data_IF_352098616682
#
_entry.id   IF_352098616682
#
_cell.length_a   1.000
_cell.length_b   1.000
_cell.length_c   1.000
_cell.angle_alpha   90.00
_cell.angle_beta   90.00
_cell.angle_gamma   90.00
#
_symmetry.space_group_name_H-M   'P 1'
#
loop_
_entity.id
_entity.type
_entity.pdbx_description
1 polymer ?
#
# COMPACT_ATOMS: atom_id res chain seq x y z
N UNK A 1 -1.99 32.73 8.68
CA UNK A 1 -0.40 32.96 8.00
C UNK A 1 -0.06 31.20 8.11
N UNK A 2 -0.26 30.59 6.97
CA UNK A 2 -0.27 29.36 6.28
C UNK A 2 -0.08 30.30 4.79
N UNK A 3 1.10 28.50 4.25
CA UNK A 3 2.37 28.40 2.64
C UNK A 3 3.11 29.16 2.86
N UNK A 4 4.27 28.54 2.94
CA UNK A 4 4.97 28.08 1.97
C UNK A 4 6.35 27.00 2.27
N UNK A 5 5.21 25.42 2.30
CA UNK A 5 6.23 24.29 2.21
C UNK A 5 5.61 23.13 1.05
N UNK A 6 4.50 23.61 0.60
CA UNK A 6 4.35 23.10 -0.86
C UNK A 6 5.02 22.78 -2.08
N UNK A 7 5.98 23.57 -2.25
CA UNK A 7 6.47 24.06 -3.78
C UNK A 7 7.67 22.77 -3.76
N UNK A 8 8.30 21.88 -2.74
CA UNK A 8 9.77 21.50 -3.08
C UNK A 8 9.70 20.15 -3.44
N UNK A 9 8.65 19.45 -3.64
CA UNK A 9 8.69 17.61 -3.67
C UNK A 9 8.24 17.38 -5.71
N UNK A 10 8.30 18.58 -6.46
CA UNK A 10 7.98 18.52 -7.81
C UNK A 10 9.13 19.18 -8.73
N UNK A 11 10.25 18.14 -8.39
CA UNK A 11 11.50 17.84 -9.58
C UNK A 11 11.61 16.93 -10.19
N UNK A 12 10.71 16.69 -10.89
CA UNK A 12 11.29 15.11 -12.21
C UNK A 12 10.00 15.41 -12.93
N UNK A 13 10.05 16.71 -13.50
CA UNK A 13 9.84 16.59 -15.65
C UNK A 13 9.86 17.84 -15.66
N UNK A 14 10.72 18.53 -16.33
CA UNK A 14 10.62 19.60 -17.75
C UNK A 14 10.90 21.15 -17.43
N UNK A 15 11.99 21.20 -17.26
CA UNK A 15 12.19 22.54 -17.59
C UNK A 15 11.44 23.94 -17.37
N UNK A 16 12.53 24.94 -16.86
CA UNK A 16 12.47 26.38 -16.84
C UNK A 16 11.31 26.80 -17.49
N UNK A 17 10.04 27.61 -17.59
CA UNK A 17 9.26 28.49 -18.45
C UNK A 17 8.16 28.83 -17.86
N UNK A 18 8.20 29.51 -16.34
CA UNK A 18 6.70 29.73 -15.46
C UNK A 18 6.96 30.79 -14.81
N UNK A 19 7.58 31.84 -14.56
CA UNK A 19 7.84 32.94 -13.61
C UNK A 19 7.41 34.55 -14.41
N UNK A 20 7.69 34.12 -15.87
CA UNK A 20 7.12 36.03 -16.18
C UNK A 20 5.73 36.06 -16.46
N UNK A 21 4.95 34.91 -16.68
CA UNK A 21 3.55 35.34 -17.14
C UNK A 21 2.30 35.74 -16.16
N UNK A 22 2.55 35.90 -15.00
CA UNK A 22 1.52 35.71 -14.07
C UNK A 22 1.41 37.69 -13.37
N UNK A 23 2.73 38.07 -13.72
CA UNK A 23 2.42 39.72 -13.48
C UNK A 23 1.47 40.73 -14.63
N UNK A 24 0.86 39.79 -15.37
CA UNK A 24 0.26 40.79 -16.68
C UNK A 24 -1.19 40.88 -16.39
N UNK A 25 -1.70 40.06 -16.30
CA UNK A 25 -3.16 39.64 -16.14
C UNK A 25 -4.11 40.03 -15.28
N UNK A 26 -3.64 41.36 -14.49
CA UNK A 26 -4.64 42.33 -13.69
C UNK A 26 -5.09 43.77 -14.66
N UNK A 27 -5.33 43.37 -16.20
CA UNK A 27 -6.23 44.70 -16.81
C UNK A 27 -6.61 44.19 -18.11
N UNK A 28 -7.86 43.86 -17.98
CA UNK A 28 -8.47 43.33 -19.67
C UNK A 28 -9.53 42.31 -18.70
N UNK A 29 -11.12 42.42 -18.77
CA UNK A 29 -12.31 41.78 -18.65
C UNK A 29 -12.04 40.42 -20.29
N UNK A 30 -11.37 40.28 -20.67
CA UNK A 30 -11.32 39.64 -22.30
C UNK A 30 -10.85 38.12 -22.12
N UNK A 31 -10.54 37.70 -20.91
CA UNK A 31 -9.84 36.63 -20.57
C UNK A 31 -10.93 35.51 -20.21
N UNK A 32 -12.23 35.65 -19.84
CA UNK A 32 -13.06 34.83 -19.27
C UNK A 32 -13.56 33.87 -20.23
N UNK A 33 -12.61 34.09 -21.62
CA UNK A 33 -13.18 32.54 -22.57
C UNK A 33 -11.86 31.79 -23.29
N UNK A 34 -10.56 32.17 -22.56
CA UNK A 34 -9.30 31.51 -22.13
C UNK A 34 -9.23 30.71 -21.22
N UNK A 35 -9.86 30.97 -20.14
CA UNK A 35 -10.02 30.51 -18.76
C UNK A 35 -10.80 28.99 -18.95
N UNK A 36 -11.18 29.12 -19.61
CA UNK A 36 -12.25 27.64 -19.82
C UNK A 36 -11.68 26.60 -20.62
N UNK A 37 -10.78 27.41 -21.37
CA UNK A 37 -9.80 26.46 -22.02
C UNK A 37 -8.64 25.59 -21.27
N UNK A 38 -8.19 26.11 -20.25
CA UNK A 38 -7.31 26.07 -19.37
C UNK A 38 -7.21 25.36 -17.72
N UNK A 39 -8.75 24.97 -17.93
CA UNK A 39 -9.62 24.30 -16.60
C UNK A 39 -9.32 22.81 -16.94
N UNK A 40 -9.30 22.45 -18.09
CA UNK A 40 -9.07 21.18 -19.02
C UNK A 40 -7.44 21.15 -19.12
N UNK A 41 -6.33 21.56 -18.02
CA UNK A 41 -5.31 20.25 -17.97
C UNK A 41 -5.82 19.25 -16.88
N UNK A 42 -6.27 18.29 -18.04
CA UNK A 42 -6.06 17.08 -17.50
C UNK A 42 -4.87 16.35 -17.08
N UNK A 43 -4.52 15.77 -15.97
CA UNK A 43 -3.60 15.60 -15.77
C UNK A 43 -3.41 14.17 -17.10
N UNK A 44 -2.46 14.41 -17.83
CA UNK A 44 -2.35 13.33 -19.01
C UNK A 44 -1.65 12.45 -17.81
N UNK A 45 -2.11 10.98 -17.78
CA UNK A 45 -1.03 10.12 -17.15
C UNK A 45 -0.22 9.54 -18.12
N UNK A 46 1.02 10.04 -17.57
CA UNK A 46 2.47 9.82 -18.45
C UNK A 46 2.51 8.30 -19.28
N UNK A 47 1.62 7.36 -18.82
CA UNK A 47 1.13 5.89 -19.35
C UNK A 47 0.29 5.54 -19.07
N UNK A 48 -0.24 5.10 -20.01
CA UNK A 48 -1.54 4.50 -19.55
C UNK A 48 -2.02 3.04 -19.13
N UNK A 49 -2.76 2.68 -17.24
CA UNK A 49 -2.51 1.69 -17.01
C UNK A 49 -4.06 1.11 -17.37
N UNK A 50 -4.61 1.17 -17.88
CA UNK A 50 -6.91 0.98 -17.87
C UNK A 50 -6.47 -0.44 -18.23
N UNK A 51 -5.14 -1.08 -19.49
CA UNK A 51 -5.17 -2.38 -19.72
C UNK A 51 -4.84 -2.99 -18.34
N UNK A 52 -4.12 -2.30 -17.47
CA UNK A 52 -3.57 -3.71 -16.53
C UNK A 52 -4.60 -4.27 -15.35
N UNK A 53 -6.07 -3.82 -14.88
CA UNK A 53 -6.88 -4.51 -14.33
C UNK A 53 -7.50 -5.88 -15.03
N UNK A 54 -7.91 -5.56 -16.66
CA UNK A 54 -8.68 -6.65 -17.12
C UNK A 54 -7.66 -7.21 -17.50
N UNK A 55 -6.07 -7.43 -17.45
CA UNK A 55 -5.73 -7.90 -17.82
C UNK A 55 -5.37 -9.33 -16.44
N UNK A 56 -5.13 -8.50 -15.04
CA UNK A 56 -5.19 -9.39 -14.24
C UNK A 56 -6.44 -9.87 -13.50
N UNK A 57 -7.17 -9.59 -13.96
CA UNK A 57 -8.80 -10.61 -13.71
C UNK A 57 -8.53 -11.53 -14.35
N UNK A 58 -8.08 -11.87 -15.51
CA UNK A 58 -7.69 -13.28 -16.86
C UNK A 58 -6.45 -13.67 -17.21
N UNK A 59 -6.32 -14.06 -15.53
CA UNK A 59 -4.32 -14.82 -16.07
C UNK A 59 -4.69 -15.94 -16.45
N UNK A 60 -3.24 -16.28 -17.37
CA UNK A 60 -3.44 -17.41 -18.26
C UNK A 60 -2.36 -18.14 -17.07
N UNK A 61 -1.96 -19.24 -17.13
CA UNK A 61 -1.40 -20.70 -16.56
C UNK A 61 0.08 -20.48 -16.67
N UNK A 62 0.33 -19.74 -18.14
CA UNK A 62 1.96 -19.24 -18.00
C UNK A 62 1.94 -18.02 -17.12
N UNK A 63 1.26 -16.82 -17.19
CA UNK A 63 0.95 -16.26 -16.21
C UNK A 63 1.14 -16.67 -14.71
N UNK A 64 0.70 -17.59 -13.87
CA UNK A 64 0.57 -18.15 -12.79
C UNK A 64 2.06 -18.59 -12.55
N UNK A 65 2.77 -19.54 -13.46
CA UNK A 65 3.79 -19.84 -13.30
C UNK A 65 4.80 -18.55 -13.20
N UNK A 66 4.74 -17.69 -14.19
CA UNK A 66 5.68 -16.75 -14.08
C UNK A 66 5.77 -16.45 -12.82
N UNK A 67 4.58 -15.73 -12.57
CA UNK A 67 4.27 -14.79 -10.95
C UNK A 67 4.67 -15.83 -9.82
N UNK A 68 4.67 -17.15 -10.12
CA UNK A 68 5.07 -18.24 -8.91
C UNK A 68 6.57 -17.85 -9.04
N UNK A 69 7.48 -18.04 -10.00
CA UNK A 69 8.62 -17.56 -10.59
C UNK A 69 9.44 -16.36 -9.48
N UNK A 70 8.31 -15.34 -9.72
CA UNK A 70 8.62 -14.43 -9.84
C UNK A 70 8.24 -14.05 -8.04
N UNK A 71 7.46 -14.42 -7.66
CA UNK A 71 7.48 -14.49 -5.91
C UNK A 71 8.56 -15.39 -5.18
N UNK A 72 8.72 -16.41 -5.78
CA UNK A 72 10.14 -17.07 -5.06
C UNK A 72 10.97 -16.39 -5.57
N UNK A 73 11.39 -16.18 -6.67
CA UNK A 73 12.79 -15.20 -6.99
C UNK A 73 12.75 -13.65 -5.74
N UNK A 74 12.05 -13.21 -5.77
CA UNK A 74 12.10 -11.80 -5.27
C UNK A 74 11.65 -12.29 -3.68
N UNK A 75 11.19 -13.03 -2.91
CA UNK A 75 10.83 -13.34 -1.54
C UNK A 75 12.29 -14.11 -1.06
N UNK A 76 12.84 -15.30 -2.09
CA UNK A 76 14.53 -15.88 -1.65
C UNK A 76 15.64 -14.69 -1.42
N UNK A 77 15.22 -13.53 -2.03
CA UNK A 77 16.50 -12.46 -2.12
C UNK A 77 15.94 -11.50 -1.00
N UNK A 78 14.72 -10.68 -1.00
CA UNK A 78 14.41 -10.81 0.03
C UNK A 78 14.63 -10.68 1.60
N UNK A 79 14.55 -12.37 1.79
CA UNK A 79 14.76 -13.31 2.87
C UNK A 79 16.45 -12.81 3.13
N UNK A 80 17.25 -13.03 1.97
CA UNK A 80 18.61 -12.94 2.38
C UNK A 80 18.96 -11.35 2.43
N UNK A 81 18.37 -10.86 2.03
CA UNK A 81 18.81 -9.50 2.39
C UNK A 81 18.03 -9.38 3.85
N UNK A 82 17.01 -9.43 4.67
CA UNK A 82 16.18 -9.42 5.96
C UNK A 82 17.37 -9.99 6.62
N UNK A 83 16.94 -11.60 6.34
CA UNK A 83 17.23 -12.09 7.35
C UNK A 83 18.87 -12.92 7.61
N UNK A 84 19.39 -12.55 6.96
CA UNK A 84 21.02 -13.14 6.19
C UNK A 84 21.68 -12.18 6.83
N UNK A 85 21.63 -10.71 5.96
CA UNK A 85 22.32 -9.49 5.63
C UNK A 85 22.28 -8.52 6.94
N UNK A 86 21.08 -8.90 7.75
CA UNK A 86 20.79 -7.80 8.06
C UNK A 86 19.71 -8.41 9.70
N UNK A 87 20.25 -7.41 10.81
CA UNK A 87 19.80 -8.14 11.80
C UNK A 87 17.70 -7.94 12.30
N UNK A 88 17.37 -8.76 11.58
CA UNK A 88 16.31 -8.80 11.84
C UNK A 88 15.55 -9.64 13.01
N UNK A 89 14.88 -9.00 13.81
CA UNK A 89 13.65 -9.44 14.89
C UNK A 89 12.94 -9.58 14.97
N UNK A 90 11.48 -10.66 14.67
CA UNK A 90 10.13 -11.01 14.62
C UNK A 90 9.49 -11.16 15.58
N UNK A 91 8.68 -9.96 16.15
CA UNK A 91 7.75 -10.46 17.00
C UNK A 91 6.29 -11.48 16.37
N UNK A 92 5.71 -12.04 17.11
CA UNK A 92 4.26 -12.96 16.89
C UNK A 92 4.20 -13.80 15.23
N UNK A 93 5.44 -13.53 14.83
CA UNK A 93 5.36 -14.63 13.45
C UNK A 93 3.86 -15.91 13.43
N UNK A 94 3.87 -16.16 14.82
CA UNK A 94 2.77 -17.23 14.81
C UNK A 94 1.26 -17.31 14.10
N UNK A 95 1.25 -15.59 14.55
CA UNK A 95 0.08 -15.02 14.00
C UNK A 95 -0.44 -15.41 12.65
N UNK A 96 0.34 -14.20 12.04
CA UNK A 96 0.83 -14.18 10.90
C UNK A 96 0.66 -16.16 9.82
N UNK A 97 1.65 -16.98 10.41
CA UNK A 97 1.84 -18.38 9.97
C UNK A 97 0.36 -18.93 10.09
N UNK A 98 -0.04 -19.46 11.48
CA UNK A 98 -1.07 -20.06 11.66
C UNK A 98 -2.53 -19.39 10.92
N UNK A 99 -2.63 -18.25 10.65
CA UNK A 99 -3.69 -17.54 9.76
C UNK A 99 -3.63 -17.81 8.21
N UNK A 100 -2.22 -17.95 7.55
CA UNK A 100 -1.70 -18.10 6.38
C UNK A 100 -2.02 -20.31 6.60
N UNK A 101 -1.45 -20.62 7.22
CA UNK A 101 -1.92 -22.59 7.40
C UNK A 101 -3.70 -22.66 7.13
N UNK A 102 -4.26 -22.21 8.82
CA UNK A 102 -5.34 -22.69 8.96
C UNK A 102 -6.74 -21.78 9.20
N UNK A 103 -6.44 -20.57 7.94
CA UNK A 103 -7.99 -20.16 8.12
C UNK A 103 -8.55 -20.70 6.85
N UNK A 104 -9.92 -20.95 6.87
CA UNK A 104 -10.51 -21.09 5.98
C UNK A 104 -10.63 -20.63 4.80
N UNK A 105 -10.53 -20.95 3.59
CA UNK A 105 -10.24 -20.78 2.68
C UNK A 105 -10.85 -19.82 1.90
N UNK A 106 -12.73 -19.53 2.10
CA UNK A 106 -13.48 -18.65 1.56
C UNK A 106 -13.65 -17.62 2.61
N UNK A 107 -12.59 -17.49 4.16
CA UNK A 107 -12.43 -16.21 4.58
C UNK A 107 -11.43 -15.65 4.42
N UNK A 108 -11.65 -14.00 3.78
CA UNK A 108 -10.40 -13.18 3.52
C UNK A 108 -9.22 -12.94 4.20
N UNK A 109 -8.56 -12.49 4.35
CA UNK A 109 -7.01 -11.88 4.90
C UNK A 109 -7.17 -10.50 4.54
N UNK A 110 -7.22 -9.62 5.33
CA UNK A 110 -6.23 -8.11 5.32
C UNK A 110 -5.05 -8.34 6.35
N UNK A 111 -4.07 -7.84 5.68
CA UNK A 111 -2.86 -7.35 6.08
C UNK A 111 -2.74 -5.81 5.87
N UNK A 112 -2.78 -5.09 7.19
CA UNK A 112 -2.01 -3.29 7.55
C UNK A 112 -1.09 -3.26 7.79
N UNK A 113 -0.45 -2.30 7.64
CA UNK A 113 1.18 -1.89 8.18
C UNK A 113 1.59 -0.27 7.66
N UNK A 114 2.03 0.50 8.55
CA UNK A 114 3.46 1.92 8.17
C UNK A 114 4.07 1.41 7.18
N UNK A 115 4.65 2.72 6.62
CA UNK A 115 5.00 2.57 5.28
C UNK A 115 6.15 3.43 5.19
N UNK A 116 7.29 3.28 5.70
CA UNK A 116 8.76 3.55 5.49
C UNK A 116 9.59 3.32 4.84
N UNK A 117 9.26 2.30 3.77
CA UNK A 117 10.35 2.44 2.16
C UNK A 117 9.88 1.86 1.61
N UNK A 118 10.23 1.77 0.11
CA UNK A 118 9.65 1.29 -1.00
C UNK A 118 10.29 -0.18 -0.72
N UNK A 119 10.82 -0.67 0.28
CA UNK A 119 10.87 -2.07 0.55
C UNK A 119 10.48 -2.72 1.39
N UNK A 120 9.21 -1.83 1.78
CA UNK A 120 8.49 -2.39 2.92
C UNK A 120 7.61 -3.92 2.49
N UNK A 121 7.06 -3.34 1.33
CA UNK A 121 6.54 -4.95 0.92
C UNK A 121 7.03 -6.11 0.83
N UNK A 122 8.24 -6.36 0.20
CA UNK A 122 9.20 -7.50 -0.55
C UNK A 122 9.89 -7.89 1.16
N UNK A 123 10.37 -7.06 1.94
CA UNK A 123 10.64 -6.67 3.31
C UNK A 123 10.30 -7.44 4.44
N UNK A 124 8.48 -7.31 4.67
CA UNK A 124 8.00 -7.33 5.73
C UNK A 124 7.71 -9.32 5.61
N UNK A 125 7.44 -9.45 3.84
CA UNK A 125 7.14 -10.73 3.51
C UNK A 125 8.16 -12.05 3.67
N UNK A 126 9.79 -11.30 3.64
CA UNK A 126 10.74 -11.78 4.00
C UNK A 126 10.90 -13.01 5.31
N UNK A 127 10.02 -11.90 5.84
CA UNK A 127 10.03 -12.90 7.90
C UNK A 127 9.52 -14.15 7.37
N UNK A 128 8.34 -14.72 6.71
CA UNK A 128 7.64 -15.63 6.30
C UNK A 128 8.72 -16.75 6.03
N UNK A 129 8.33 -17.83 6.21
CA UNK A 129 8.70 -19.26 5.76
C UNK A 129 8.70 -19.58 4.17
N UNK A 130 9.89 -20.20 4.16
CA UNK A 130 9.97 -20.43 2.02
C UNK A 130 8.58 -21.28 1.86
N UNK A 131 8.06 -22.03 2.96
CA UNK A 131 6.54 -22.53 1.90
C UNK A 131 5.89 -21.55 1.69
N UNK A 132 5.88 -20.85 2.46
CA UNK A 132 4.77 -19.11 2.56
C UNK A 132 5.04 -18.66 1.20
N UNK A 133 6.57 -18.10 1.71
CA UNK A 133 7.22 -17.30 0.02
C UNK A 133 7.15 -17.96 -1.48
N UNK A 134 7.42 -19.36 -1.42
CA UNK A 134 7.41 -20.47 -2.76
C UNK A 134 5.75 -20.65 -2.87
N UNK A 135 5.05 -20.11 -2.29
CA UNK A 135 3.74 -20.52 -2.52
C UNK A 135 2.69 -19.16 -3.25
N UNK A 136 2.08 -19.17 -4.25
CA UNK A 136 1.32 -18.05 -5.51
C UNK A 136 0.47 -17.99 -4.27
N UNK A 137 -0.42 -19.43 -3.97
CA UNK A 137 -1.82 -18.89 -2.97
C UNK A 137 -1.88 -18.42 -1.51
N UNK A 138 -0.80 -19.06 -1.34
CA UNK A 138 -0.26 -18.16 -0.03
C UNK A 138 0.29 -16.87 0.45
N UNK A 139 0.31 -15.92 -0.99
CA UNK A 139 0.85 -14.75 -0.88
C UNK A 139 -0.24 -13.62 -1.52
N UNK A 140 0.05 -12.52 -0.99
CA UNK A 140 -1.13 -11.09 -0.78
C UNK A 140 -0.66 -10.82 -2.58
N UNK A 141 -1.90 -10.39 -1.93
CA UNK A 141 -2.54 -9.23 -3.54
C UNK A 141 -1.68 -7.36 -3.13
N UNK A 142 -1.07 -6.65 -3.38
CA UNK A 142 -0.53 -5.17 -2.75
C UNK A 142 -1.03 -4.15 -3.44
N UNK A 143 -1.53 -2.84 -3.24
CA UNK A 143 -1.42 -1.35 -3.62
C UNK A 143 -0.52 -0.87 -3.57
N UNK A 144 -0.23 -0.64 -5.07
CA UNK A 144 1.08 0.23 -5.36
C UNK A 144 0.60 1.55 -6.19
N UNK A 145 1.48 2.19 -5.64
CA UNK A 145 1.06 3.65 -6.53
C UNK A 145 1.31 3.61 -7.96
N UNK A 146 0.34 4.13 -8.89
CA UNK A 146 0.52 3.97 -10.46
C UNK A 146 1.86 4.67 -10.68
N UNK A 147 2.24 5.83 -10.55
CA UNK A 147 2.94 6.75 -10.30
C UNK A 147 4.53 6.49 -10.36
N UNK A 148 4.81 5.41 -9.61
CA UNK A 148 6.16 4.64 -9.23
C UNK A 148 6.13 3.71 -10.15
N UNK A 149 5.33 2.41 -9.56
CA UNK A 149 5.26 1.06 -9.78
C UNK A 149 4.91 0.75 -11.78
N UNK A 150 3.95 1.87 -11.80
CA UNK A 150 3.34 1.20 -13.41
C UNK A 150 3.58 2.97 -14.03
N UNK A 151 4.97 2.72 -14.59
CA UNK A 151 5.64 4.16 -15.12
C UNK A 151 5.91 3.74 -16.76
N UNK A 152 5.76 2.59 -16.99
CA UNK A 152 6.16 1.82 -18.38
C UNK A 152 5.57 0.48 -18.31
N UNK A 153 5.42 -0.16 -19.61
CA UNK A 153 5.10 -1.19 -19.50
C UNK A 153 5.81 -2.66 -19.20
N UNK A 154 7.02 -2.80 -19.15
CA UNK A 154 8.03 -3.84 -18.65
C UNK A 154 7.65 -3.23 -16.79
N UNK A 155 7.89 -2.22 -16.41
CA UNK A 155 7.44 -2.27 -14.80
C UNK A 155 6.12 -2.62 -14.65
N UNK A 156 5.11 -2.16 -15.19
CA UNK A 156 3.95 -2.92 -15.21
C UNK A 156 3.83 -4.71 -15.00
N UNK A 157 4.83 -5.29 -16.61
CA UNK A 157 4.19 -6.58 -16.15
C UNK A 157 5.13 -6.93 -14.63
N UNK A 158 6.15 -6.31 -14.61
CA UNK A 158 6.87 -6.84 -13.30
C UNK A 158 6.11 -6.86 -11.99
N UNK A 159 5.87 -5.83 -11.84
CA UNK A 159 4.34 -5.45 -10.69
C UNK A 159 3.52 -6.65 -10.57
N UNK A 160 2.93 -6.62 -11.81
CA UNK A 160 1.89 -7.44 -12.00
C UNK A 160 1.87 -8.86 -11.49
N UNK A 161 3.32 -9.25 -11.80
CA UNK A 161 3.96 -10.71 -11.79
C UNK A 161 3.58 -10.90 -10.59
N UNK A 162 3.92 -9.81 -9.56
CA UNK A 162 4.53 -9.76 -8.51
C UNK A 162 2.99 -9.17 -7.64
N UNK A 163 1.80 -9.45 -8.24
CA UNK A 163 0.44 -9.23 -7.58
C UNK A 163 0.09 -7.97 -7.26
N UNK A 164 1.18 -6.87 -7.62
CA UNK A 164 0.67 -5.61 -7.23
C UNK A 164 -0.70 -5.20 -8.26
N UNK A 165 -1.26 -4.31 -7.74
CA UNK A 165 -2.81 -4.06 -7.81
C UNK A 165 -2.52 -2.10 -8.38
N UNK A 166 -2.25 -1.55 -9.36
CA UNK A 166 -2.41 -0.11 -9.63
C UNK A 166 -2.97 0.74 -8.54
N UNK A 167 -2.80 1.77 -8.08
CA UNK A 167 -3.55 2.54 -7.27
C UNK A 167 -3.20 4.05 -7.80
N UNK A 168 -4.61 4.98 -7.85
CA UNK A 168 -4.34 6.24 -8.34
C UNK A 168 -4.65 7.01 -7.06
N UNK A 169 -3.59 7.75 -6.71
CA UNK A 169 -3.45 8.57 -5.70
C UNK A 169 -4.53 10.03 -6.27
N UNK A 170 -5.28 10.60 -5.35
CA UNK A 170 -6.15 11.56 -5.57
C UNK A 170 -7.66 10.72 -5.95
N UNK A 171 -7.94 9.60 -6.47
CA UNK A 171 -9.08 9.00 -7.43
C UNK A 171 -9.64 8.74 -6.37
N UNK A 172 -10.05 9.19 -4.66
CA UNK A 172 -10.77 8.55 -4.11
C UNK A 172 -10.84 6.95 -3.78
N UNK A 173 -11.93 6.84 -3.37
CA UNK A 173 -12.29 5.17 -2.78
C UNK A 173 -13.18 4.46 -3.89
N UNK A 174 -13.53 5.10 -5.14
CA UNK A 174 -14.47 4.13 -5.85
C UNK A 174 -13.33 3.74 -7.17
N UNK A 175 -12.41 3.26 -7.11
CA UNK A 175 -11.86 3.36 -8.47
C UNK A 175 -11.86 1.78 -8.61
N UNK A 176 -11.06 1.36 -9.42
CA UNK A 176 -10.98 -0.21 -10.42
C UNK A 176 -10.32 -1.03 -9.22
N UNK A 177 -9.30 -0.57 -9.07
CA UNK A 177 -8.26 -1.18 -7.93
C UNK A 177 -8.55 -1.57 -6.71
N UNK A 178 -9.55 -0.66 -5.85
CA UNK A 178 -10.41 -1.05 -4.77
C UNK A 178 -11.33 -1.93 -5.18
N UNK A 179 -12.18 -1.89 -6.46
CA UNK A 179 -13.08 -3.27 -6.41
C UNK A 179 -12.60 -4.64 -6.56
N UNK A 180 -11.53 -4.35 -7.75
CA UNK A 180 -10.67 -5.76 -7.69
C UNK A 180 -10.16 -6.44 -6.66
N UNK A 181 -9.55 -5.70 -5.58
CA UNK A 181 -9.66 -6.33 -4.31
C UNK A 181 -10.58 -6.67 -3.37
N UNK A 182 -11.96 -6.05 -3.29
CA UNK A 182 -12.94 -6.79 -3.12
C UNK A 182 -13.32 -7.92 -3.65
N UNK A 183 -13.10 -8.38 -4.87
CA UNK A 183 -13.10 -9.50 -5.73
C UNK A 183 -12.50 -10.11 -5.40
N UNK A 184 -11.36 -9.63 -5.11
CA UNK A 184 -10.05 -11.18 -4.70
C UNK A 184 -10.41 -11.23 -2.94
N UNK A 185 -11.23 -10.59 -2.44
CA UNK A 185 -11.37 -10.63 -1.04
C UNK A 185 -12.69 -11.63 -0.83
N UNK A 186 -13.47 -11.48 -1.92
CA UNK A 186 -14.24 -12.02 -1.98
C UNK A 186 -14.29 -13.83 -2.66
N UNK A 187 -13.15 -13.77 -2.84
CA UNK A 187 -12.94 -15.47 -3.24
C UNK A 187 -11.93 -16.08 -2.58
N UNK A 188 -11.85 -15.18 -0.57
CA UNK A 188 -11.38 -15.93 0.34
C UNK A 188 -9.53 -15.32 0.19
N UNK A 189 -9.13 -14.85 -0.67
CA UNK A 189 -7.57 -14.21 -1.62
C UNK A 189 -7.31 -13.04 -0.17
N UNK A 190 -5.53 -13.27 0.16
CA UNK A 190 -4.95 -12.25 0.82
C UNK A 190 -5.06 -10.78 0.03
N UNK A 191 -5.15 -9.76 1.05
CA UNK A 191 -4.75 -8.08 0.33
C UNK A 191 -3.94 -7.57 1.21
N UNK A 192 -2.91 -6.63 1.03
CA UNK A 192 -2.51 -6.16 1.95
C UNK A 192 -2.23 -4.77 1.35
N UNK A 193 -2.28 -3.81 2.65
CA UNK A 193 -2.65 -2.35 2.25
C UNK A 193 -1.43 -1.46 2.85
N UNK A 194 -0.94 -0.92 2.71
CA UNK A 194 0.06 0.58 2.92
C UNK A 194 -1.47 1.70 3.45
N UNK A 195 -2.32 1.55 4.38
CA UNK A 195 -2.95 2.66 4.57
C UNK A 195 -2.80 4.31 4.33
N UNK A 196 -1.34 4.56 5.02
CA UNK A 196 -0.71 5.46 4.96
C UNK A 196 -0.80 6.66 3.60
N UNK A 197 -0.98 5.72 2.36
CA UNK A 197 -0.97 6.04 0.85
C UNK A 197 0.51 6.44 0.43
N UNK A 198 1.48 6.61 0.96
CA UNK A 198 2.81 6.88 0.70
C UNK A 198 3.58 6.29 1.97
N UNK A 199 5.21 6.63 0.92
CA UNK A 199 6.21 6.44 2.10
C UNK A 199 6.14 7.59 3.20
N UNK A 200 6.02 7.04 4.46
CA UNK A 200 6.01 8.69 5.40
C UNK A 200 7.57 8.62 5.86
N UNK A 201 8.51 9.08 5.05
CA UNK A 201 9.62 9.93 4.99
C UNK A 201 10.18 10.16 6.52
N UNK A 202 8.80 11.25 7.54
CA UNK A 202 8.93 11.96 8.58
C UNK A 202 8.44 11.51 9.51
N UNK A 203 8.11 10.27 9.63
CA UNK A 203 7.65 9.07 10.27
C UNK A 203 6.47 9.85 11.31
N UNK A 204 5.91 10.86 10.92
CA UNK A 204 4.86 11.35 11.55
C UNK A 204 3.21 10.47 11.85
N UNK A 205 2.64 10.56 12.36
CA UNK A 205 0.91 10.68 12.28
C UNK A 205 0.55 10.81 11.02
N UNK A 206 0.41 9.60 9.97
CA UNK A 206 -0.46 10.39 9.07
C UNK A 206 -1.79 9.52 9.04
N UNK A 207 -2.79 10.42 8.70
CA UNK A 207 -4.19 9.96 8.71
C UNK A 207 -4.44 8.96 7.79
N UNK A 208 -4.85 7.55 7.81
CA UNK A 208 -5.48 6.88 6.84
C UNK A 208 -6.13 7.07 5.92
N UNK A 209 -5.78 6.38 4.69
CA UNK A 209 -7.17 6.53 3.95
C UNK A 209 -7.96 5.55 4.00
N UNK A 210 -9.34 6.08 3.61
CA UNK A 210 -10.43 5.45 3.92
C UNK A 210 -10.80 3.88 2.91
N UNK A 211 -9.88 3.69 1.49
CA UNK A 211 -9.73 2.67 1.13
C UNK A 211 -10.06 1.19 1.62
N UNK A 212 -8.79 0.46 3.27
CA UNK A 212 -9.01 0.13 3.84
C UNK A 212 -10.25 -0.33 4.59
N UNK A 213 -11.40 1.03 4.86
CA UNK A 213 -12.48 0.81 5.37
C UNK A 213 -13.62 0.00 4.65
N UNK A 214 -12.94 0.66 3.22
CA UNK A 214 -14.33 0.44 1.98
C UNK A 214 -14.02 -1.30 1.92
N UNK A 215 -12.74 -1.54 1.94
CA UNK A 215 -12.09 -3.19 1.46
C UNK A 215 -13.21 -4.08 2.89
N UNK A 216 -12.92 -3.94 3.77
CA UNK A 216 -13.83 -4.09 4.87
C UNK A 216 -15.19 -4.25 5.08
N UNK A 217 -15.72 -2.83 4.86
CA UNK A 217 -17.15 -3.35 5.09
C UNK A 217 -17.53 -3.74 3.67
N UNK A 218 -17.44 -3.59 2.40
CA UNK A 218 -17.78 -3.98 1.22
C UNK A 218 -17.70 -5.49 1.54
N UNK A 219 -16.31 -6.31 1.64
CA UNK A 219 -15.90 -7.65 1.43
C UNK A 219 -17.38 -8.64 1.63
N UNK A 220 -17.55 -9.38 0.73
CA UNK A 220 -18.51 -10.31 1.46
C UNK A 220 -18.55 -11.39 2.43
N UNK A 221 -17.78 -11.95 2.33
CA UNK A 221 -16.91 -12.09 3.64
C UNK A 221 -16.23 -11.31 4.41
N UNK A 222 -16.74 -11.16 6.16
CA UNK A 222 -15.95 -10.69 6.90
C UNK A 222 -14.33 -10.82 6.99
N UNK A 223 -13.34 -10.17 6.71
CA UNK A 223 -11.87 -10.65 6.81
C UNK A 223 -11.20 -10.49 7.85
N UNK A 224 -10.28 -11.16 8.16
CA UNK A 224 -9.34 -11.46 9.25
C UNK A 224 -8.60 -10.07 9.12
N UNK A 225 -8.20 -9.38 9.81
CA UNK A 225 -7.27 -8.29 9.62
C UNK A 225 -6.23 -8.29 10.57
N UNK A 226 -5.18 -8.21 10.05
CA UNK A 226 -3.86 -8.48 10.65
C UNK A 226 -3.02 -7.37 10.14
N UNK A 227 -2.69 -6.27 11.79
CA UNK A 227 -2.30 -4.86 11.85
C UNK A 227 -0.27 -5.20 12.15
N UNK A 228 0.10 -5.14 11.53
CA UNK A 228 2.14 -4.78 10.98
C UNK A 228 2.40 -3.64 11.40
N UNK A 229 3.84 -3.68 12.29
CA UNK A 229 4.59 -2.82 12.43
C UNK A 229 5.45 -2.87 12.42
N UNK A 230 6.93 -1.98 11.43
CA UNK A 230 7.77 -2.59 11.62
C UNK A 230 8.73 -1.05 11.43
N UNK A 231 9.52 -1.29 12.03
CA UNK A 231 10.94 -0.12 11.92
C UNK A 231 12.24 -0.65 11.30
N UNK A 232 13.22 0.16 11.03
CA UNK A 232 14.44 0.26 10.45
C UNK A 232 14.62 -0.12 9.37
N UNK A 233 13.33 -0.41 8.26
CA UNK A 233 13.35 -1.20 7.09
C UNK A 233 13.34 0.46 6.06
N UNK A 234 13.85 1.73 6.84
CA UNK A 234 14.25 2.57 5.79
C UNK A 234 16.02 2.63 6.21
N UNK A 235 16.25 1.75 6.90
CA UNK A 235 17.74 1.90 6.86
C UNK A 235 18.56 0.90 6.21
N UNK A 236 17.40 0.11 5.94
CA UNK A 236 17.85 -0.84 4.65
C UNK A 236 17.78 -0.40 3.48
N UNK A 237 17.29 0.17 2.95
CA UNK A 237 16.37 0.71 1.69
C UNK A 237 16.44 2.24 1.76
N UNK A 238 17.07 3.28 1.99
CA UNK A 238 16.99 4.72 2.23
C UNK A 238 15.90 5.16 1.52
N UNK A 239 15.39 6.05 2.00
CA UNK A 239 14.32 6.90 0.46
C UNK A 239 15.16 8.04 -0.32
N UNK A 240 16.18 8.02 -0.52
CA UNK A 240 17.14 9.27 -1.11
C UNK A 240 18.27 8.50 -2.17
N UNK A 241 18.13 9.05 -3.21
CA UNK A 241 19.35 8.75 -4.15
C UNK A 241 20.67 8.53 -3.51
N UNK A 242 21.81 7.76 -3.42
CA UNK A 242 21.40 6.75 -4.65
C UNK A 242 20.98 5.44 -3.80
N UNK A 243 19.62 5.03 -4.24
CA UNK A 243 18.70 4.05 -3.47
C UNK A 243 19.05 2.68 -3.95
N UNK A 244 20.36 2.30 -2.70
CA UNK A 244 20.84 1.27 -2.06
C UNK A 244 20.59 0.48 -1.49
N UNK A 245 20.81 -0.57 -1.08
CA UNK A 245 20.17 -1.73 -0.20
C UNK A 245 21.13 -1.59 0.63
N UNK A 246 21.69 -1.93 1.72
CA UNK A 246 22.34 -1.57 2.91
C UNK A 246 22.26 -3.27 3.76
N UNK A 247 23.58 -3.33 4.43
CA UNK A 247 23.63 -4.33 5.28
C UNK A 247 23.86 -4.41 6.76
N UNK A 248 23.91 -4.84 7.57
CA UNK A 248 24.09 -4.98 9.20
C UNK A 248 23.30 -3.72 9.61
N UNK A 249 21.57 -3.70 8.98
CA UNK A 249 20.63 -2.59 9.98
C UNK A 249 20.08 -3.66 10.95
N UNK A 250 19.12 -3.12 12.07
CA UNK A 250 18.41 -3.72 12.46
C UNK A 250 17.07 -3.43 11.86
N UNK A 251 16.55 -3.92 11.97
CA UNK A 251 15.27 -4.56 11.68
C UNK A 251 14.36 -4.87 12.79
N UNK A 252 12.87 -4.58 12.89
CA UNK A 252 11.80 -4.77 14.10
C UNK A 252 10.55 -5.20 13.29
N UNK A 253 9.61 -6.36 13.40
CA UNK A 253 8.55 -6.21 12.90
C UNK A 253 7.91 -7.16 13.76
N UNK A 254 6.60 -6.58 14.15
CA UNK A 254 5.56 -7.15 14.78
C UNK A 254 4.72 -7.45 14.43
N UNK A 255 3.94 -8.11 14.61
CA UNK A 255 2.81 -8.95 14.03
C UNK A 255 1.93 -8.88 15.07
N UNK A 256 0.71 -7.65 15.02
CA UNK A 256 -0.33 -7.77 16.19
C UNK A 256 -1.49 -8.38 15.75
N UNK A 257 -2.29 -8.64 17.27
CA UNK A 257 -2.97 -9.77 17.33
C UNK A 257 -4.45 -9.45 15.74
N UNK A 258 -5.33 -10.59 15.86
CA UNK A 258 -6.48 -9.77 14.66
C UNK A 258 -7.43 -9.15 15.07
N UNK A 259 -7.89 -8.03 14.68
CA UNK A 259 -8.33 -6.79 14.95
C UNK A 259 -10.42 -7.43 14.46
N UNK A 260 -11.00 -7.74 15.24
CA UNK A 260 -12.51 -8.08 16.02
C UNK A 260 -12.87 -6.92 14.79
N UNK A 261 -13.48 -7.17 14.11
CA UNK A 261 -14.61 -6.00 13.31
C UNK A 261 -16.01 -6.38 13.31
N UNK A 262 -16.29 -8.02 13.74
CA UNK A 262 -17.87 -8.15 14.41
C UNK A 262 -18.78 -7.18 14.63
N UNK A 263 -18.58 -6.76 16.06
CA UNK A 263 -19.27 -5.89 16.48
C UNK A 263 -19.49 -4.26 16.11
N UNK A 264 -18.35 -3.89 15.59
CA UNK A 264 -18.51 -2.74 14.88
C UNK A 264 -19.28 -2.97 13.52
N UNK A 265 -19.31 -3.77 12.88
CA UNK A 265 -20.09 -4.07 11.76
C UNK A 265 -21.31 -4.40 11.93
N UNK A 266 -21.37 -4.79 12.97
CA UNK A 266 -22.94 -5.15 13.41
C UNK A 266 -23.50 -3.86 13.57
N UNK A 267 -23.04 -2.84 14.72
CA UNK A 267 -23.08 -1.69 15.05
C UNK A 267 -23.85 -0.81 13.85
N UNK A 268 -23.11 -0.59 12.71
CA UNK A 268 -22.85 0.45 11.27
C UNK A 268 -24.30 -0.27 11.12
N UNK A 269 -24.66 -1.59 11.06
CA UNK A 269 -25.70 -1.93 10.53
C UNK A 269 -26.95 -1.25 11.10
N UNK A 270 -26.93 -1.84 11.84
CA UNK A 270 -28.20 -1.25 12.99
C UNK A 270 -28.38 -0.29 13.00
N UNK A 271 -27.36 0.97 13.10
CA UNK A 271 -27.51 2.09 12.69
C UNK A 271 -27.83 2.92 11.68
N UNK A 272 -28.02 1.97 10.26
CA UNK A 272 -28.30 2.44 8.60
C UNK A 272 -26.98 3.94 8.85
N UNK A 273 -25.42 3.39 9.52
CA UNK A 273 -24.45 4.36 9.23
C UNK A 273 -24.47 4.74 7.66
N UNK A 274 -24.28 6.14 7.50
CA UNK A 274 -23.64 6.44 6.10
C UNK A 274 -22.37 5.82 5.60
N UNK A 275 -22.64 5.11 4.45
CA UNK A 275 -21.00 4.95 3.37
C UNK A 275 -19.93 5.21 4.23
N UNK A 276 -19.88 6.62 4.38
CA UNK A 276 -18.43 7.78 4.72
C UNK A 276 -18.29 7.69 6.18
N UNK A 277 -19.55 7.54 7.15
CA UNK A 277 -19.58 7.01 8.37
C UNK A 277 -18.81 5.60 9.10
N UNK A 278 -19.14 4.74 8.06
CA UNK A 278 -18.97 3.50 8.17
C UNK A 278 -17.71 3.18 7.86
N UNK A 279 -17.07 3.57 6.91
CA UNK A 279 -15.81 4.08 6.55
C UNK A 279 -14.37 4.53 7.08
N UNK A 280 -15.29 5.79 7.77
CA UNK A 280 -14.91 6.12 8.63
C UNK A 280 -14.03 5.73 10.15
N UNK A 281 -15.13 5.22 11.00
CA UNK A 281 -15.48 4.24 11.63
C UNK A 281 -14.12 2.83 11.68
N UNK A 282 -14.29 2.28 10.56
CA UNK A 282 -13.88 1.18 10.42
C UNK A 282 -12.31 1.24 10.73
N UNK A 283 -11.78 2.22 9.48
CA UNK A 283 -10.13 3.19 9.63
C UNK A 283 -9.97 3.50 10.48
N UNK A 284 -10.47 4.27 11.04
CA UNK A 284 -10.11 4.86 12.52
C UNK A 284 -9.91 3.52 13.79
N UNK A 285 -10.48 2.81 13.72
CA UNK A 285 -10.55 1.35 14.99
C UNK A 285 -8.74 0.91 14.19
N UNK A 286 -8.39 0.93 12.90
CA UNK A 286 -7.55 0.64 12.59
C UNK A 286 -6.03 1.33 12.91
N UNK A 287 -6.63 2.42 12.75
CA UNK A 287 -5.38 3.80 13.16
C UNK A 287 -5.01 3.67 14.85
N UNK A 288 -6.13 3.38 15.58
CA UNK A 288 -6.08 3.25 16.97
C UNK A 288 -5.13 1.78 17.26
N UNK A 289 -4.93 0.45 16.76
CA UNK A 289 -4.18 -0.55 16.63
C UNK A 289 -3.20 -0.53 15.95
N UNK A 290 -2.58 0.45 15.09
CA UNK A 290 -1.52 0.49 14.46
C UNK A 290 -0.83 1.82 15.63
N UNK A 291 -1.47 2.77 16.29
CA UNK A 291 -0.72 3.35 17.23
C UNK A 291 -0.43 2.60 18.45
N UNK A 292 -1.26 1.37 18.76
CA UNK A 292 -0.75 0.74 20.05
C UNK A 292 0.61 -0.09 19.03
N UNK A 293 0.29 -0.67 18.29
CA UNK A 293 1.42 -1.70 18.03
C UNK A 293 2.62 -0.79 17.74
N UNK A 294 2.69 0.45 17.18
CA UNK A 294 3.70 1.86 16.97
C UNK A 294 4.57 1.63 18.62
N UNK A 295 3.97 1.83 19.24
CA UNK A 295 4.37 2.38 20.55
C UNK A 295 5.14 1.05 21.11
N UNK A 296 4.42 -0.23 21.11
CA UNK A 296 5.23 -1.44 21.51
C UNK A 296 6.52 -1.71 20.47
N UNK A 297 6.45 -1.58 19.41
CA UNK A 297 7.19 -2.08 18.51
C UNK A 297 8.63 -0.84 19.13
N UNK A 298 8.54 0.49 18.71
CA UNK A 298 9.17 1.42 18.85
C UNK A 298 10.37 1.02 20.21
N UNK A 299 9.87 0.60 21.61
CA UNK A 299 9.88 -0.23 22.38
C UNK A 299 10.86 -0.63 22.83
N UNK A 300 10.53 -2.13 21.62
CA UNK A 300 11.42 -3.38 21.20
C UNK A 300 12.36 -2.94 20.58
N UNK A 301 12.29 -2.17 19.33
CA UNK A 301 13.21 -1.86 18.71
C UNK A 301 14.54 -1.04 19.44
N UNK A 302 14.57 -0.47 20.38
CA UNK A 302 15.31 0.19 20.84
C UNK A 302 16.51 -0.45 21.61
N UNK A 303 15.75 -1.47 22.59
CA UNK A 303 16.28 -2.94 23.04
C UNK A 303 17.42 -3.73 22.68
N UNK A 304 17.39 -4.01 21.08
CA UNK A 304 17.89 -4.93 20.36
C UNK A 304 19.38 -4.03 19.67
#
# INVERSE_FOLDING_TARGET
MADSNYERVVIFSRGNFTNKAILLARKHRTICLLLSCVYTSQYRMAYDIKWVIPKLRNPTRLWNFASSLTFAAVGIFSKIFIKLLNKTTVYNKHIISNVLDERPKDVPLITVSNHYSCFDDPGIWATLDLRHLCSRRKIRWSLAAHDICFTNVWHSYFFMLGKCIPIIRGDGVYQDAINFCIEKLGCGEWVHVFPEGKVNMLKEHIRLKWGIGRLILESPVTPVVIPIYHLGMDDVLPNEPPYMLKVGKRVTTYYGEPIDFSGILAQLRASNASDVDARKTITDRIDEELLKLKAVTEELHVKL
#
